data_IF_912687009399
#
_entry.id   IF_912687009399
#
_cell.length_a   1.000
_cell.length_b   1.000
_cell.length_c   1.000
_cell.angle_alpha   90.00
_cell.angle_beta   90.00
_cell.angle_gamma   90.00
#
_symmetry.space_group_name_H-M   'P 1'
#
loop_
_entity.id
_entity.type
_entity.pdbx_description
1 polymer ?
#
# COMPACT_ATOMS: atom_id res chain seq x y z
N UNK A 1 -14.98 22.14 86.18
CA UNK A 1 -14.65 23.53 85.61
C UNK A 1 -14.17 23.47 84.78
N UNK A 2 -15.13 24.62 83.79
CA UNK A 2 -14.98 25.17 82.45
C UNK A 2 -15.03 24.38 81.27
N UNK A 3 -16.19 24.28 80.46
CA UNK A 3 -16.70 25.29 79.85
C UNK A 3 -16.39 24.96 78.38
N UNK A 4 -17.46 24.45 77.26
CA UNK A 4 -17.42 25.30 75.96
C UNK A 4 -16.52 25.01 74.34
N UNK A 5 -16.83 24.33 73.56
CA UNK A 5 -17.19 24.82 72.13
C UNK A 5 -17.05 23.62 71.23
N UNK A 6 -18.03 23.40 70.28
CA UNK A 6 -19.20 24.30 69.33
C UNK A 6 -19.82 23.55 68.40
N UNK A 7 -20.47 23.14 68.32
CA UNK A 7 -21.66 23.41 66.90
C UNK A 7 -21.42 22.17 65.85
N UNK A 8 -22.35 21.11 66.04
CA UNK A 8 -23.54 20.48 65.13
C UNK A 8 -23.05 20.86 63.85
N UNK A 9 -22.96 20.07 62.90
CA UNK A 9 -24.02 20.11 61.21
C UNK A 9 -24.65 18.88 61.63
N UNK A 10 -26.23 19.28 61.31
CA UNK A 10 -27.33 18.25 60.62
C UNK A 10 -27.63 18.18 59.27
N UNK A 11 -27.59 16.83 58.98
CA UNK A 11 -28.78 16.03 58.04
C UNK A 11 -28.62 15.12 57.45
N UNK A 12 -28.94 13.78 57.37
CA UNK A 12 -29.25 12.83 56.74
C UNK A 12 -30.39 12.62 56.08
N UNK A 13 -31.00 11.62 54.85
CA UNK A 13 -31.35 11.81 53.68
C UNK A 13 -33.15 11.66 53.73
N UNK A 14 -33.86 12.17 52.55
CA UNK A 14 -34.80 11.61 52.36
C UNK A 14 -35.42 11.41 51.01
N UNK A 15 -35.67 10.27 50.18
CA UNK A 15 -36.68 10.32 49.13
C UNK A 15 -36.74 10.71 48.01
N UNK A 16 -37.04 9.50 47.25
CA UNK A 16 -37.18 9.43 45.53
C UNK A 16 -38.52 9.37 45.46
N UNK A 17 -38.60 10.75 44.25
CA UNK A 17 -39.92 10.69 43.52
C UNK A 17 -39.74 10.13 41.86
N UNK A 18 -40.37 9.73 41.40
CA UNK A 18 -40.76 9.31 39.64
C UNK A 18 -40.94 9.96 38.82
N UNK A 19 -40.11 9.82 37.72
CA UNK A 19 -40.82 11.03 36.73
C UNK A 19 -40.68 9.87 35.43
N UNK A 20 -42.01 10.24 34.39
CA UNK A 20 -42.92 9.21 34.10
C UNK A 20 -42.10 8.57 32.59
N UNK A 21 -42.73 7.52 32.05
CA UNK A 21 -42.46 6.53 31.21
C UNK A 21 -42.99 8.04 29.67
N UNK A 22 -42.01 8.78 29.33
CA UNK A 22 -42.85 9.33 27.68
C UNK A 22 -42.51 8.19 27.05
N UNK A 23 -43.57 7.55 26.97
CA UNK A 23 -43.52 6.75 25.21
C UNK A 23 -42.66 7.37 23.39
N UNK A 24 -41.32 7.03 23.53
CA UNK A 24 -40.58 7.35 23.01
C UNK A 24 -40.38 5.82 21.85
N UNK A 25 -41.40 5.42 21.10
CA UNK A 25 -41.13 4.96 19.80
C UNK A 25 -39.79 4.72 19.40
N UNK A 26 -39.30 3.31 19.93
CA UNK A 26 -38.23 3.40 19.59
C UNK A 26 -38.53 2.47 17.82
N UNK A 27 -38.82 3.86 17.05
CA UNK A 27 -38.35 3.15 15.73
C UNK A 27 -37.06 2.16 15.67
N UNK A 28 -37.12 0.80 15.53
CA UNK A 28 -36.22 0.42 15.04
C UNK A 28 -35.89 0.97 13.91
N UNK A 29 -35.08 1.89 12.88
CA UNK A 29 -34.71 1.54 11.52
C UNK A 29 -33.98 0.64 11.37
N UNK A 30 -34.69 -0.53 11.13
CA UNK A 30 -33.58 -1.52 10.17
C UNK A 30 -33.24 -0.69 9.43
N UNK A 31 -32.02 -0.23 9.06
CA UNK A 31 -31.21 0.37 7.85
C UNK A 31 -31.37 -0.95 7.27
N UNK A 32 -32.08 -0.90 6.21
CA UNK A 32 -32.00 -2.48 5.10
C UNK A 32 -30.49 -2.18 4.53
N UNK A 33 -29.47 -2.56 5.09
CA UNK A 33 -28.39 -2.90 4.48
C UNK A 33 -28.22 -3.92 4.26
N UNK A 34 -28.03 -4.12 2.55
CA UNK A 34 -28.45 -5.06 1.67
C UNK A 34 -26.97 -5.89 1.91
N UNK A 35 -27.75 -7.28 2.45
CA UNK A 35 -26.83 -7.88 3.08
C UNK A 35 -26.04 -8.21 2.04
N UNK A 36 -24.84 -7.87 2.11
CA UNK A 36 -24.06 -8.72 1.21
C UNK A 36 -23.64 -9.71 0.71
N UNK A 37 -23.76 -10.05 -0.30
CA UNK A 37 -23.97 -12.10 -1.16
C UNK A 37 -22.36 -12.70 -0.76
N UNK A 38 -21.80 -11.68 -0.70
CA UNK A 38 -20.55 -12.53 -0.65
C UNK A 38 -19.54 -12.15 0.56
N UNK A 39 -18.01 -13.07 0.77
CA UNK A 39 -17.24 -12.62 2.42
C UNK A 39 -16.50 -11.87 1.82
N UNK A 40 -16.20 -11.46 0.69
CA UNK A 40 -15.07 -10.87 0.25
C UNK A 40 -15.15 -9.21 -0.34
N UNK A 41 -14.16 -8.76 -0.21
CA UNK A 41 -14.61 -6.57 -0.86
C UNK A 41 -15.22 -6.89 -2.32
N UNK A 42 -15.98 -6.10 -2.45
CA UNK A 42 -16.49 -6.24 -3.70
C UNK A 42 -15.76 -4.95 -4.74
N UNK A 43 -15.87 -5.24 -5.95
CA UNK A 43 -14.78 -4.46 -7.28
C UNK A 43 -14.32 -3.35 -6.87
N UNK A 44 -13.09 -3.17 -6.88
CA UNK A 44 -12.61 -2.12 -6.88
C UNK A 44 -13.20 -0.72 -7.49
N UNK A 45 -13.35 0.51 -6.98
CA UNK A 45 -13.97 2.01 -8.01
C UNK A 45 -12.88 1.81 -8.95
N UNK A 46 -13.51 2.58 -9.93
CA UNK A 46 -12.69 3.16 -11.24
C UNK A 46 -11.68 2.20 -11.81
N UNK A 47 -12.25 0.46 -11.39
CA UNK A 47 -11.12 -0.84 -11.88
C UNK A 47 -10.56 -0.28 -13.10
N UNK A 48 -11.28 0.35 -14.44
CA UNK A 48 -10.36 0.36 -15.73
C UNK A 48 -9.89 1.25 -15.35
N UNK A 49 -9.96 2.51 -15.27
CA UNK A 49 -9.36 3.91 -14.88
C UNK A 49 -8.01 3.29 -14.38
N UNK A 50 -7.60 2.70 -13.30
CA UNK A 50 -6.71 2.55 -11.96
C UNK A 50 -5.96 1.55 -13.23
N UNK A 51 -6.30 0.13 -13.78
CA UNK A 51 -5.83 -0.73 -14.44
C UNK A 51 -5.28 -0.28 -15.70
N UNK A 52 -5.68 0.73 -16.46
CA UNK A 52 -5.00 1.01 -17.91
C UNK A 52 -4.03 2.23 -16.94
N UNK A 53 -4.09 2.91 -16.05
CA UNK A 53 -3.33 3.52 -15.79
C UNK A 53 -1.90 3.55 -15.14
N UNK A 54 -2.05 2.05 -14.21
CA UNK A 54 -0.87 1.14 -13.96
C UNK A 54 -0.35 0.60 -15.52
N UNK A 55 -1.12 0.40 -15.99
CA UNK A 55 -0.42 -0.62 -17.29
C UNK A 55 0.38 0.54 -17.87
N UNK A 56 0.37 1.74 -17.91
CA UNK A 56 0.96 2.66 -19.44
C UNK A 56 1.80 3.46 -18.07
N UNK A 57 2.03 3.29 -16.82
CA UNK A 57 3.07 3.78 -16.22
C UNK A 57 4.50 2.74 -16.50
N UNK A 58 3.77 1.19 -16.22
CA UNK A 58 4.88 0.25 -16.09
C UNK A 58 5.22 -0.12 -17.20
N UNK A 59 4.61 0.32 -18.58
CA UNK A 59 5.65 0.47 -19.78
C UNK A 59 6.83 1.35 -19.75
N UNK A 60 6.96 2.16 -19.01
CA UNK A 60 8.26 3.04 -18.80
C UNK A 60 9.66 1.90 -18.25
N UNK A 61 9.03 1.37 -17.57
CA UNK A 61 9.64 0.32 -16.82
C UNK A 61 10.45 -0.91 -17.76
N UNK A 62 9.41 -1.02 -19.11
CA UNK A 62 10.01 -2.24 -19.62
C UNK A 62 11.34 -1.68 -20.50
N UNK A 63 12.44 -2.45 -21.01
CA UNK A 63 13.22 -2.38 -21.93
C UNK A 63 12.42 -2.35 -23.32
N UNK A 64 13.40 -1.31 -24.37
CA UNK A 64 12.64 -0.76 -25.61
C UNK A 64 12.17 -1.83 -26.27
N UNK A 65 12.53 -3.29 -26.55
CA UNK A 65 12.51 -4.13 -26.85
C UNK A 65 10.92 -4.49 -26.67
N UNK A 66 10.58 -4.73 -25.39
CA UNK A 66 9.01 -5.57 -24.71
C UNK A 66 8.21 -4.35 -24.74
N UNK A 67 8.62 -3.00 -24.70
CA UNK A 67 7.64 -1.80 -24.08
C UNK A 67 6.37 -1.51 -25.50
N UNK A 68 6.87 -2.36 -26.42
CA UNK A 68 5.61 -2.58 -27.28
C UNK A 68 4.51 -3.44 -26.53
N UNK A 69 3.59 -2.78 -26.09
CA UNK A 69 2.44 -3.31 -25.12
C UNK A 69 1.45 -2.09 -25.35
N UNK A 70 0.15 -3.19 -25.61
CA UNK A 70 -1.28 -2.39 -25.88
C UNK A 70 -1.69 -2.51 -24.92
N UNK A 71 -2.11 -1.63 -23.54
CA UNK A 71 -3.01 -1.77 -22.81
C UNK A 71 -4.64 -1.91 -22.92
N UNK A 72 -4.91 -1.01 -24.07
CA UNK A 72 -6.11 -1.15 -24.37
C UNK A 72 -6.74 -2.59 -24.61
N UNK A 73 -6.05 -3.31 -25.40
CA UNK A 73 -5.90 -4.98 -26.07
C UNK A 73 -5.49 -5.44 -24.70
N UNK A 74 -4.53 -5.51 -23.42
CA UNK A 74 -4.53 -5.93 -22.56
C UNK A 74 -6.23 -5.78 -21.68
N UNK A 75 -6.42 -4.85 -21.79
CA UNK A 75 -7.60 -4.62 -20.41
C UNK A 75 -8.63 -5.18 -21.36
N UNK A 76 -9.01 -5.54 -22.80
CA UNK A 76 -10.34 -6.01 -23.15
C UNK A 76 -9.93 -7.48 -23.08
N UNK A 77 -8.89 -7.79 -22.85
CA UNK A 77 -8.75 -9.33 -22.81
C UNK A 77 -8.96 -10.17 -21.03
N UNK A 78 -8.66 -9.31 -20.10
CA UNK A 78 -9.01 -9.19 -19.00
C UNK A 78 -10.55 -9.37 -18.54
N UNK A 79 -10.99 -8.24 -19.27
CA UNK A 79 -12.53 -7.70 -19.24
C UNK A 79 -13.16 -8.97 -19.32
N UNK A 80 -13.31 -9.69 -20.26
CA UNK A 80 -14.08 -11.07 -20.41
C UNK A 80 -14.51 -12.02 -19.52
N UNK A 81 -13.30 -11.95 -18.45
CA UNK A 81 -14.28 -12.43 -17.07
C UNK A 81 -14.54 -11.98 -16.66
N UNK A 82 -14.93 -10.37 -16.51
CA UNK A 82 -16.70 -9.49 -15.79
C UNK A 82 -17.53 -9.70 -16.51
N UNK A 83 -17.27 -10.69 -17.70
CA UNK A 83 -19.05 -10.92 -18.53
C UNK A 83 -19.60 -12.23 -17.76
N UNK A 84 -18.46 -13.24 -17.14
CA UNK A 84 -18.92 -14.32 -16.74
C UNK A 84 -19.90 -14.28 -14.99
N UNK A 85 -20.23 -15.36 -14.71
CA UNK A 85 -20.43 -16.19 -13.65
C UNK A 85 -19.54 -15.97 -12.37
N UNK A 86 -19.82 -15.41 -11.46
CA UNK A 86 -18.49 -14.83 -10.50
C UNK A 86 -18.35 -16.29 -9.88
N UNK A 87 -18.96 -17.29 -9.97
CA UNK A 87 -18.02 -18.73 -9.34
C UNK A 87 -17.58 -19.53 -10.95
N UNK A 88 -17.48 -19.07 -12.44
CA UNK A 88 -17.62 -19.99 -13.04
C UNK A 88 -16.02 -19.28 -13.74
N UNK A 89 -15.22 -18.46 -13.30
CA UNK A 89 -14.46 -18.09 -13.60
C UNK A 89 -12.84 -19.12 -13.49
N UNK A 90 -12.52 -19.56 -14.53
CA UNK A 90 -11.06 -20.50 -14.41
C UNK A 90 -10.05 -19.98 -14.70
N UNK A 91 -8.80 -20.36 -14.36
CA UNK A 91 -7.66 -19.75 -14.69
C UNK A 91 -6.90 -19.41 -15.98
N UNK A 92 -7.65 -20.44 -17.20
CA UNK A 92 -7.69 -20.19 -18.47
C UNK A 92 -8.13 -19.27 -19.12
N UNK A 93 -9.28 -18.76 -18.32
CA UNK A 93 -10.11 -17.71 -18.87
C UNK A 93 -8.80 -15.92 -19.22
N UNK A 94 -7.82 -16.36 -18.55
CA UNK A 94 -6.99 -15.06 -18.38
C UNK A 94 -5.51 -15.58 -19.72
N UNK A 95 -5.63 -16.53 -20.35
CA UNK A 95 -4.62 -16.91 -20.77
C UNK A 95 -4.54 -15.96 -22.13
N UNK A 96 -5.64 -15.14 -22.71
CA UNK A 96 -5.26 -14.08 -23.73
C UNK A 96 -4.53 -12.79 -22.82
N UNK A 97 -4.98 -12.68 -21.86
CA UNK A 97 -4.39 -11.59 -20.86
C UNK A 97 -3.12 -11.26 -20.37
N UNK A 98 -2.59 -12.79 -20.08
CA UNK A 98 -1.27 -13.13 -19.80
C UNK A 98 -0.65 -13.21 -21.30
N UNK A 99 -0.70 -13.72 -22.52
CA UNK A 99 -0.17 -13.55 -23.48
C UNK A 99 0.44 -12.50 -24.22
N UNK A 100 -0.75 -11.15 -23.97
CA UNK A 100 -0.43 -10.16 -24.38
C UNK A 100 0.28 -8.86 -23.47
N UNK A 101 0.22 -9.31 -21.85
CA UNK A 101 0.97 -8.63 -21.30
C UNK A 101 2.52 -9.16 -20.73
N UNK A 102 3.02 -10.62 -20.92
CA UNK A 102 3.69 -11.36 -20.64
C UNK A 102 5.08 -10.50 -21.13
N UNK A 103 6.16 -10.49 -20.52
CA UNK A 103 7.47 -10.32 -20.72
C UNK A 103 8.33 -10.77 -19.89
N UNK A 104 9.70 -10.82 -20.24
CA UNK A 104 10.86 -11.56 -19.06
C UNK A 104 10.98 -11.08 -17.94
N UNK A 105 11.30 -11.94 -17.24
CA UNK A 105 11.95 -11.75 -15.64
C UNK A 105 12.82 -11.42 -15.38
N UNK A 106 13.88 -10.61 -15.49
CA UNK A 106 15.13 -10.46 -14.87
C UNK A 106 15.89 -12.11 -14.23
N UNK A 107 16.86 -12.33 -14.74
CA UNK A 107 17.46 -13.34 -13.70
C UNK A 107 18.27 -12.92 -12.71
N UNK A 108 17.88 -13.83 -10.85
CA UNK A 108 17.98 -13.22 -10.16
C UNK A 108 16.98 -12.27 -9.08
N UNK A 109 16.06 -11.68 -9.61
CA UNK A 109 15.34 -11.06 -9.47
C UNK A 109 13.54 -11.15 -8.99
N UNK A 110 13.45 -12.99 -9.39
CA UNK A 110 12.24 -12.96 -8.91
C UNK A 110 12.09 -12.97 -7.22
N UNK A 111 11.07 -12.34 -6.37
CA UNK A 111 10.85 -12.65 -5.33
C UNK A 111 9.36 -13.21 -4.76
N UNK A 112 9.02 -14.23 -4.33
CA UNK A 112 7.85 -15.14 -3.56
C UNK A 112 7.71 -14.86 -2.78
N UNK A 113 6.87 -14.63 -1.91
CA UNK A 113 5.86 -14.57 -0.28
C UNK A 113 5.17 -15.06 -0.18
N UNK A 114 4.66 -15.23 1.23
CA UNK A 114 3.61 -15.62 2.30
C UNK A 114 3.46 -14.43 3.22
N UNK A 115 2.27 -14.05 3.38
CA UNK A 115 1.65 -13.30 4.65
C UNK A 115 2.91 -12.31 4.88
N UNK A 116 2.99 -11.34 3.54
CA UNK A 116 4.52 -10.12 3.66
C UNK A 116 4.19 -8.91 2.66
N UNK A 117 2.97 -9.15 1.93
CA UNK A 117 2.97 -8.47 1.10
C UNK A 117 3.02 -7.27 0.84
N UNK A 118 2.97 -6.04 2.29
CA UNK A 118 3.32 -4.50 2.20
C UNK A 118 5.04 -4.49 2.14
N UNK A 119 5.38 -5.62 2.78
CA UNK A 119 7.00 -5.69 2.92
C UNK A 119 7.56 -5.78 1.93
N UNK A 120 7.20 -6.49 0.81
CA UNK A 120 7.54 -7.30 -0.15
C UNK A 120 7.14 -5.97 -1.12
N UNK A 121 6.20 -5.39 -1.28
CA UNK A 121 6.16 -3.62 -2.05
C UNK A 121 7.05 -3.20 -2.05
N UNK A 122 7.36 -2.85 -0.58
CA UNK A 122 8.00 -1.67 0.04
C UNK A 122 10.05 -1.79 -0.26
N UNK A 123 10.22 -3.51 -0.52
CA UNK A 123 11.45 -4.07 -0.30
C UNK A 123 11.71 -4.04 -2.01
N UNK A 124 10.62 -4.61 -2.92
CA UNK A 124 11.09 -4.33 -4.49
C UNK A 124 11.92 -3.07 -5.02
N UNK A 125 10.78 -2.34 -4.47
CA UNK A 125 11.20 -0.60 -4.91
C UNK A 125 10.81 -0.85 -6.42
N UNK A 126 9.74 -0.99 -6.68
CA UNK A 126 9.06 -0.61 -8.15
C UNK A 126 10.27 -1.58 -8.99
N UNK A 127 10.54 -2.45 -8.96
CA UNK A 127 11.48 -3.47 -9.68
C UNK A 127 13.13 -2.94 -9.71
N UNK A 128 13.42 -1.79 -8.89
CA UNK A 128 14.74 -1.82 -8.82
C UNK A 128 15.66 -2.31 -7.71
N UNK A 129 15.39 -3.54 -6.89
CA UNK A 129 15.38 -4.60 -6.32
C UNK A 129 15.72 -5.63 -6.46
N UNK A 130 14.01 -5.98 -7.06
CA UNK A 130 13.63 -7.05 -6.90
C UNK A 130 12.22 -7.02 -7.89
N UNK A 131 11.70 -8.18 -8.26
CA UNK A 131 10.78 -8.17 -9.20
C UNK A 131 9.31 -9.40 -8.96
N UNK A 132 9.44 -8.91 -7.30
CA UNK A 132 7.71 -9.95 -6.96
C UNK A 132 6.80 -9.89 -8.19
N UNK A 133 5.87 -10.50 -7.99
CA UNK A 133 4.81 -10.93 -9.20
C UNK A 133 3.71 -9.49 -9.04
N UNK A 134 3.70 -8.63 -8.17
CA UNK A 134 2.83 -7.24 -8.17
C UNK A 134 3.75 -6.37 -9.04
N UNK A 135 5.40 -6.78 -8.84
CA UNK A 135 6.35 -6.02 -10.03
C UNK A 135 6.55 -6.48 -11.24
N UNK A 136 5.83 -7.23 -11.74
CA UNK A 136 5.30 -7.58 -13.16
C UNK A 136 4.17 -7.03 -14.14
N UNK A 137 4.15 -7.15 -15.23
CA UNK A 137 2.94 -5.97 -15.53
C UNK A 137 1.68 -6.79 -15.16
N UNK A 138 1.36 -8.02 -15.66
CA UNK A 138 0.15 -8.37 -15.49
C UNK A 138 -0.28 -8.54 -13.86
N UNK A 139 0.78 -8.76 -12.79
CA UNK A 139 0.32 -8.85 -11.63
C UNK A 139 -0.09 -7.45 -11.12
N UNK A 140 1.05 -6.84 -11.13
CA UNK A 140 1.19 -5.05 -11.58
C UNK A 140 -0.49 -4.73 -11.43
N UNK A 141 -1.18 -4.49 -12.96
CA UNK A 141 -2.14 -3.98 -13.10
C UNK A 141 -3.80 -4.38 -12.09
N UNK A 142 -3.57 -5.64 -10.84
CA UNK A 142 -4.38 -6.30 -10.45
C UNK A 142 -4.06 -6.22 -8.78
N UNK A 143 -3.26 -5.79 -8.76
CA UNK A 143 -2.36 -5.47 -7.04
C UNK A 143 -3.36 -4.69 -6.33
N UNK A 144 -4.15 -4.95 -4.82
CA UNK A 144 -4.56 -4.90 -4.24
C UNK A 144 -6.22 -4.38 -5.10
N UNK A 145 -6.65 -5.00 -6.06
CA UNK A 145 -7.81 -5.00 -6.73
C UNK A 145 -8.62 -5.94 -6.19
N UNK A 146 -9.98 -5.95 -6.39
CA UNK A 146 -11.04 -7.11 -6.26
C UNK A 146 -12.07 -6.68 -7.77
N UNK A 147 -12.50 -7.35 -8.02
CA UNK A 147 -13.45 -7.25 -9.07
C UNK A 147 -14.46 -8.91 -9.41
N UNK A 148 -15.38 -8.68 -9.53
CA UNK A 148 -16.69 -9.63 -9.80
C UNK A 148 -18.04 -8.85 -10.65
N UNK A 149 -18.57 -9.54 -11.45
CA UNK A 149 -20.02 -9.46 -12.13
C UNK A 149 -20.83 -9.64 -10.90
N UNK A 150 -21.89 -8.70 -11.08
CA UNK A 150 -23.55 -9.07 -10.24
C UNK A 150 -23.70 -10.85 -10.35
N UNK A 151 -24.47 -11.45 -9.87
CA UNK A 151 -25.12 -12.83 -9.89
C UNK A 151 -25.74 -12.70 -11.18
N UNK A 152 -26.91 -11.65 -10.61
CA UNK A 152 -28.06 -11.67 -11.46
C UNK A 152 -28.14 -10.73 -12.04
N UNK A 153 -27.24 -9.48 -12.43
CA UNK A 153 -27.50 -9.00 -13.56
C UNK A 153 -25.58 -8.50 -14.31
N UNK A 154 -25.71 -8.00 -15.29
CA UNK A 154 -24.72 -7.59 -15.85
C UNK A 154 -23.52 -6.41 -15.50
N UNK A 155 -24.13 -5.91 -14.57
CA UNK A 155 -22.72 -4.80 -13.98
C UNK A 155 -21.96 -5.72 -13.14
N UNK A 156 -21.15 -4.45 -12.52
CA UNK A 156 -20.28 -4.86 -11.73
C UNK A 156 -20.74 -5.09 -9.80
N UNK A 157 -20.25 -5.90 -9.08
CA UNK A 157 -20.76 -5.88 -8.00
C UNK A 157 -19.72 -5.02 -7.24
N UNK A 158 -20.12 -4.22 -6.66
CA UNK A 158 -19.45 -3.24 -5.91
C UNK A 158 -19.67 -3.28 -4.26
N UNK A 159 -20.40 -4.46 -3.83
CA UNK A 159 -20.79 -4.70 -2.60
C UNK A 159 -20.13 -5.82 -2.07
N UNK A 160 -19.84 -6.84 -3.05
CA UNK A 160 -19.44 -7.91 -2.03
C UNK A 160 -18.80 -9.11 -3.23
N UNK A 161 -17.42 -9.38 -3.34
CA UNK A 161 -16.97 -10.21 -4.13
C UNK A 161 -16.81 -11.50 -3.45
N UNK A 162 -17.25 -12.97 -4.33
CA UNK A 162 -16.38 -14.32 -4.03
C UNK A 162 -15.33 -14.53 -3.67
N UNK A 163 -14.98 -14.98 -2.26
CA UNK A 163 -13.88 -15.52 -1.76
C UNK A 163 -14.11 -17.03 -2.46
N UNK A 164 -12.66 -17.51 -2.12
CA UNK A 164 -12.42 -19.07 -2.00
C UNK A 164 -13.47 -19.62 -0.72
N UNK A 165 -13.46 -19.28 0.25
CA UNK A 165 -14.51 -19.59 1.01
C UNK A 165 -16.03 -19.92 0.35
N UNK A 166 -16.62 -18.86 -0.89
CA UNK A 166 -17.85 -18.84 -1.04
C UNK A 166 -17.41 -19.68 -2.11
N UNK A 167 -16.47 -19.89 -3.18
CA UNK A 167 -16.19 -20.53 -4.76
C UNK A 167 -14.82 -20.63 -5.19
N UNK A 168 -14.37 -21.74 -5.46
CA UNK A 168 -13.31 -22.35 -5.48
C UNK A 168 -12.77 -20.98 -7.42
N UNK A 169 -13.88 -20.97 -8.02
CA UNK A 169 -13.68 -20.45 -9.38
C UNK A 169 -13.84 -18.96 -9.52
N UNK A 170 -13.51 -18.23 -8.12
CA UNK A 170 -14.08 -16.58 -8.49
C UNK A 170 -12.97 -16.03 -9.42
N UNK A 171 -13.12 -14.97 -9.82
CA UNK A 171 -12.25 -14.15 -10.71
C UNK A 171 -11.12 -13.77 -10.16
N UNK A 172 -10.70 -13.45 -9.15
CA UNK A 172 -9.78 -12.77 -8.26
C UNK A 172 -8.69 -14.24 -8.18
N UNK A 173 -9.14 -15.28 -7.68
CA UNK A 173 -8.33 -16.46 -7.45
C UNK A 173 -8.15 -16.61 -8.56
N UNK A 174 -8.89 -17.17 -9.48
CA UNK A 174 -8.40 -17.43 -10.82
C UNK A 174 -7.49 -16.70 -11.35
N UNK A 175 -7.50 -15.62 -11.53
CA UNK A 175 -6.42 -14.75 -12.25
C UNK A 175 -5.05 -14.94 -11.62
N UNK A 176 -5.24 -14.87 -10.34
CA UNK A 176 -4.20 -15.36 -9.40
C UNK A 176 -3.12 -16.97 -9.39
N UNK A 177 -3.94 -17.53 -9.70
CA UNK A 177 -3.58 -18.81 -9.74
C UNK A 177 -2.81 -19.20 -11.32
N UNK A 178 -3.76 -18.06 -12.27
CA UNK A 178 -2.92 -18.42 -13.51
C UNK A 178 -1.34 -17.36 -13.48
N UNK A 179 -1.60 -16.33 -13.02
CA UNK A 179 -0.39 -15.21 -12.56
C UNK A 179 0.78 -15.52 -12.11
N UNK A 180 0.66 -16.48 -10.82
CA UNK A 180 1.38 -17.26 -10.34
C UNK A 180 1.86 -18.30 -10.98
N UNK A 181 1.42 -19.46 -11.54
CA UNK A 181 2.21 -20.03 -12.63
C UNK A 181 2.47 -19.78 -13.42
N UNK A 182 2.29 -18.57 -14.40
CA UNK A 182 3.13 -17.98 -15.31
C UNK A 182 4.21 -17.22 -15.00
N UNK A 183 4.38 -16.93 -13.67
CA UNK A 183 5.56 -16.06 -12.84
C UNK A 183 6.72 -17.09 -12.77
N UNK A 184 6.02 -17.69 -11.63
CA UNK A 184 6.68 -19.32 -11.70
C UNK A 184 7.40 -19.87 -13.06
N UNK A 185 6.82 -19.83 -14.19
CA UNK A 185 7.84 -20.75 -15.26
C UNK A 185 8.78 -19.68 -15.91
N UNK A 186 8.48 -18.16 -15.57
CA UNK A 186 9.61 -17.44 -16.37
C UNK A 186 10.20 -16.88 -15.00
N UNK A 187 10.17 -17.31 -14.31
CA UNK A 187 11.68 -16.96 -12.97
C UNK A 187 12.79 -17.96 -13.70
N UNK A 188 13.85 -17.20 -13.08
CA UNK A 188 15.10 -17.95 -13.13
C UNK A 188 16.44 -17.64 -12.58
N UNK A 189 17.34 -18.19 -12.63
CA UNK A 189 18.85 -17.89 -11.14
C UNK A 189 18.11 -18.34 -10.05
N UNK A 190 18.64 -17.97 -8.87
CA UNK A 190 18.13 -17.47 -7.65
C UNK A 190 17.05 -17.39 -7.47
N UNK A 191 16.24 -18.17 -6.77
CA UNK A 191 14.68 -17.94 -6.66
C UNK A 191 14.85 -17.23 -4.88
N UNK A 192 14.33 -15.53 -4.69
CA UNK A 192 14.34 -15.29 -3.10
C UNK A 192 12.55 -15.76 -2.52
N UNK A 193 12.25 -15.88 -1.72
CA UNK A 193 11.38 -15.70 -0.94
C UNK A 193 11.29 -15.45 0.33
N UNK A 194 10.17 -14.74 0.56
CA UNK A 194 9.85 -13.96 1.77
C UNK A 194 8.85 -14.31 2.59
N UNK A 195 8.92 -15.04 4.09
CA UNK A 195 8.12 -15.38 4.35
C UNK A 195 8.06 -14.84 6.00
N UNK A 196 6.58 -14.89 6.29
CA UNK A 196 6.37 -14.36 7.85
C UNK A 196 6.60 -15.10 9.15
N UNK A 197 7.82 -15.31 9.84
CA UNK A 197 7.96 -15.98 10.68
C UNK A 197 7.02 -15.62 12.06
N UNK A 198 6.53 -14.38 12.38
CA UNK A 198 5.55 -13.87 13.10
C UNK A 198 3.95 -14.53 13.09
N UNK A 199 3.56 -14.92 11.69
CA UNK A 199 2.36 -15.21 11.54
C UNK A 199 2.32 -16.62 12.37
N UNK A 200 0.59 -16.77 13.04
CA UNK A 200 0.69 -17.88 14.12
C UNK A 200 0.25 -18.96 13.26
N UNK A 201 -0.26 -18.96 11.92
CA UNK A 201 -0.30 -20.18 11.19
C UNK A 201 0.81 -21.15 11.17
N UNK A 202 1.95 -20.59 10.69
CA UNK A 202 3.62 -21.18 10.77
C UNK A 202 3.84 -20.16 9.41
N UNK A 203 4.90 -20.01 9.45
CA UNK A 203 5.45 -19.40 8.61
C UNK A 203 5.35 -19.81 6.59
N UNK A 204 5.40 -21.23 6.53
CA UNK A 204 5.16 -21.81 5.60
C UNK A 204 3.36 -22.50 5.32
N UNK A 205 2.76 -21.67 4.68
CA UNK A 205 1.26 -22.49 4.20
C UNK A 205 1.06 -23.67 3.59
N UNK A 206 1.36 -24.79 4.22
CA UNK A 206 1.05 -26.22 2.98
C UNK A 206 -0.07 -25.85 1.94
N UNK A 207 -1.25 -25.19 1.93
CA UNK A 207 -2.44 -24.80 1.08
C UNK A 207 -2.38 -23.09 0.75
N UNK A 208 -1.98 -23.34 -0.24
CA UNK A 208 -1.86 -21.48 -0.71
C UNK A 208 -1.24 -21.22 -2.72
N UNK A 209 -0.85 -20.29 -2.30
CA UNK A 209 -0.69 -19.89 -3.71
C UNK A 209 0.94 -20.11 -4.38
N UNK A 210 1.86 -20.12 -2.93
CA UNK A 210 3.22 -20.51 -3.22
C UNK A 210 3.31 -22.03 -3.28
N UNK A 211 2.48 -22.73 -2.15
CA UNK A 211 2.71 -24.02 -2.09
C UNK A 211 1.93 -24.97 -3.45
N UNK A 212 0.83 -24.24 -3.88
CA UNK A 212 -0.48 -24.79 -4.78
C UNK A 212 0.09 -24.64 -6.43
N UNK A 213 0.69 -23.36 -6.39
CA UNK A 213 1.18 -22.89 -7.71
C UNK A 213 1.88 -22.55 -8.08
N UNK A 214 2.53 -22.39 -7.17
CA UNK A 214 4.13 -21.29 -7.92
C UNK A 214 4.90 -22.88 -7.32
N UNK A 215 5.50 -23.14 -6.56
CA UNK A 215 6.59 -24.27 -6.27
C UNK A 215 6.04 -25.52 -7.54
N UNK A 216 5.30 -25.92 -7.78
CA UNK A 216 5.17 -26.80 -8.89
C UNK A 216 5.66 -26.61 -10.45
N UNK A 217 5.24 -25.44 -10.31
CA UNK A 217 5.68 -24.56 -11.97
C UNK A 217 7.37 -24.11 -12.05
N UNK A 218 7.88 -24.49 -10.93
CA UNK A 218 9.18 -24.13 -11.44
C UNK A 218 9.92 -24.77 -12.18
N UNK A 219 11.11 -24.17 -13.20
CA UNK A 219 11.74 -25.05 -14.39
C UNK A 219 13.05 -25.30 -13.22
N UNK A 220 13.19 -26.50 -13.17
CA UNK A 220 14.27 -26.56 -12.65
C UNK A 220 15.68 -26.73 -13.33
N UNK A 221 15.54 -26.58 -14.40
CA UNK A 221 16.95 -26.76 -15.25
C UNK A 221 17.19 -25.15 -15.29
N UNK A 222 16.17 -24.24 -15.01
CA UNK A 222 16.62 -22.89 -14.87
C UNK A 222 16.97 -21.89 -13.73
N UNK A 223 16.39 -22.88 -12.80
CA UNK A 223 16.58 -22.40 -11.03
C UNK A 223 18.17 -22.94 -10.68
N UNK A 224 19.12 -22.17 -10.18
CA UNK A 224 19.98 -22.34 -9.54
C UNK A 224 20.11 -22.60 -7.80
N UNK A 225 19.07 -21.77 -7.04
CA UNK A 225 18.96 -22.43 -5.50
C UNK A 225 17.65 -21.80 -5.86
N UNK A 226 17.06 -21.85 -4.13
CA UNK A 226 15.48 -21.26 -3.45
C UNK A 226 16.46 -20.63 -2.24
N UNK A 227 16.62 -19.80 -1.72
CA UNK A 227 17.10 -18.92 -0.82
C UNK A 227 15.81 -18.02 -0.26
N UNK A 228 15.23 -18.72 0.96
CA UNK A 228 14.11 -18.28 1.59
C UNK A 228 14.86 -17.26 3.15
N UNK A 229 13.82 -16.07 3.03
CA UNK A 229 13.87 -15.03 4.37
C UNK A 229 13.06 -15.04 4.92
N UNK A 230 13.07 -16.24 6.44
CA UNK A 230 12.29 -15.46 7.15
C UNK A 230 12.54 -14.68 8.44
N UNK A 231 11.12 -13.75 8.18
CA UNK A 231 11.38 -12.06 8.42
C UNK A 231 10.07 -12.41 9.81
N UNK A 232 10.90 -11.81 10.84
CA UNK A 232 9.76 -11.16 11.92
C UNK A 232 9.80 -10.00 12.33
N UNK A 233 8.49 -9.88 12.93
CA UNK A 233 8.10 -8.45 13.25
C UNK A 233 8.60 -8.12 14.55
N UNK A 234 9.44 -6.73 14.51
CA UNK A 234 9.82 -5.78 15.33
C UNK A 234 9.49 -5.67 16.95
N UNK A 235 10.09 -6.36 17.45
CA UNK A 235 8.87 -6.92 18.91
C UNK A 235 8.11 -7.70 19.23
N UNK A 236 7.61 -8.32 18.23
CA UNK A 236 6.52 -9.98 17.81
C UNK A 236 6.52 -10.64 18.14
N UNK A 237 5.79 -11.56 18.11
CA UNK A 237 5.95 -13.41 18.13
C UNK A 237 7.35 -13.60 17.56
N UNK A 238 7.98 -14.59 17.75
CA UNK A 238 8.82 -15.38 16.76
C UNK A 238 8.22 -16.99 17.01
N UNK A 239 6.91 -16.95 16.07
CA UNK A 239 6.68 -17.86 15.85
C UNK A 239 7.12 -19.58 15.42
N UNK A 240 8.35 -19.14 14.20
CA UNK A 240 8.24 -20.18 13.45
C UNK A 240 10.18 -19.54 13.12
N UNK A 241 11.12 -19.80 12.99
CA UNK A 241 12.19 -19.74 12.12
C UNK A 241 12.90 -20.45 11.38
N UNK A 242 14.05 -20.39 10.69
CA UNK A 242 14.60 -21.45 9.65
C UNK A 242 14.48 -22.74 10.09
N UNK A 243 14.49 -23.87 9.63
CA UNK A 243 14.18 -25.15 10.02
C UNK A 243 13.66 -25.81 11.08
N UNK A 244 12.18 -25.03 11.30
CA UNK A 244 11.42 -25.59 12.49
C UNK A 244 10.20 -24.99 12.06
N UNK A 245 9.00 -26.26 12.64
CA UNK A 245 7.84 -26.61 12.02
C UNK A 245 7.59 -26.49 10.21
N UNK A 246 6.69 -25.56 10.25
CA UNK A 246 6.12 -25.31 9.02
C UNK A 246 7.58 -25.50 8.12
N UNK A 247 8.45 -24.87 8.00
CA UNK A 247 9.78 -24.74 7.84
C UNK A 247 10.37 -25.92 6.83
N UNK A 248 10.20 -26.79 7.57
CA UNK A 248 11.48 -28.19 7.69
C UNK A 248 10.13 -28.92 6.60
N UNK A 249 8.93 -28.86 6.52
CA UNK A 249 7.96 -29.27 5.47
C UNK A 249 8.43 -28.81 4.07
N UNK A 250 8.64 -27.72 4.26
CA UNK A 250 9.18 -26.49 3.13
C UNK A 250 10.41 -26.89 2.42
N UNK A 251 11.51 -27.13 3.61
CA UNK A 251 12.54 -27.44 3.23
C UNK A 251 12.62 -28.81 2.79
N UNK A 252 12.06 -29.52 3.53
CA UNK A 252 12.15 -31.05 3.29
C UNK A 252 11.65 -31.23 1.54
N UNK A 253 10.62 -30.56 1.03
CA UNK A 253 9.90 -30.78 -0.33
C UNK A 253 10.38 -30.29 -1.28
N UNK A 254 11.55 -28.88 -1.10
CA UNK A 254 12.31 -28.48 -1.98
C UNK A 254 13.05 -29.48 -2.19
N UNK A 255 14.17 -29.70 -1.12
CA UNK A 255 15.52 -31.14 -1.62
C UNK A 255 14.74 -31.78 -2.39
N UNK A 256 13.76 -32.52 -1.87
CA UNK A 256 12.77 -33.75 -2.63
C UNK A 256 12.75 -33.57 -4.18
N UNK A 257 12.69 -32.46 -4.27
CA UNK A 257 12.45 -31.69 -5.79
C UNK A 257 14.00 -31.75 -6.19
N UNK A 258 14.73 -31.74 -5.70
CA UNK A 258 16.14 -31.77 -6.30
C UNK A 258 16.69 -30.29 -6.10
N UNK A 259 16.16 -29.19 -5.29
CA UNK A 259 16.18 -27.82 -5.10
C UNK A 259 17.55 -27.71 -4.49
N UNK A 260 18.77 -26.59 -4.45
CA UNK A 260 19.64 -26.53 -3.55
C UNK A 260 18.93 -25.11 -2.79
N UNK A 261 19.00 -25.61 -1.38
CA UNK A 261 18.08 -24.71 -0.22
C UNK A 261 18.79 -23.98 0.38
N UNK A 262 18.69 -22.65 0.67
CA UNK A 262 19.11 -22.07 1.66
C UNK A 262 18.34 -21.26 2.79
N UNK A 263 18.68 -21.04 3.82
CA UNK A 263 17.48 -20.50 4.76
C UNK A 263 18.27 -19.52 5.30
N UNK A 264 17.36 -17.83 5.75
CA UNK A 264 17.94 -16.77 6.64
C UNK A 264 16.70 -16.25 7.56
N UNK A 265 17.23 -15.97 8.82
CA UNK A 265 16.62 -15.28 9.66
C UNK A 265 16.59 -13.72 9.37
N UNK A 266 15.87 -12.85 9.59
CA UNK A 266 15.59 -11.48 9.55
C UNK A 266 16.56 -11.10 8.21
N UNK A 267 16.93 -11.28 7.30
CA UNK A 267 17.69 -11.20 6.10
C UNK A 267 17.89 -9.01 6.40
N UNK A 268 18.82 -9.06 6.69
CA UNK A 268 19.26 -7.67 6.65
C UNK A 268 20.06 -7.36 5.22
N UNK A 269 19.60 -6.60 4.41
CA UNK A 269 19.71 -6.11 3.09
C UNK A 269 21.44 -5.04 3.70
N UNK A 270 22.32 -5.09 2.62
CA UNK A 270 23.77 -4.45 2.79
C UNK A 270 23.45 -2.38 3.07
N UNK A 271 21.86 -2.68 2.31
CA UNK A 271 21.72 -0.89 1.96
C UNK A 271 20.84 -0.21 3.14
N UNK A 272 20.59 -1.25 4.75
CA UNK A 272 19.97 -0.72 5.52
C UNK A 272 19.03 -1.02 5.95
N UNK A 273 18.10 -1.54 7.14
CA UNK A 273 17.43 -1.92 7.63
C UNK A 273 15.86 -1.07 7.18
N UNK A 274 15.60 -0.28 6.02
CA UNK A 274 14.57 0.97 6.18
C UNK A 274 12.99 0.44 5.94
N UNK A 275 13.25 -0.60 5.41
CA UNK A 275 11.69 -1.31 5.59
C UNK A 275 10.78 -2.07 6.51
N UNK A 276 11.54 -2.37 7.61
CA UNK A 276 10.80 -2.81 8.70
C UNK A 276 10.73 -1.83 9.78
N UNK A 277 11.77 -1.32 9.68
CA UNK A 277 11.72 0.01 10.93
C UNK A 277 11.05 1.31 10.03
N UNK A 278 10.60 0.98 8.98
CA UNK A 278 8.98 1.97 8.45
C UNK A 278 8.01 2.11 8.91
N UNK A 279 7.95 0.76 9.43
CA UNK A 279 6.45 -0.07 10.16
C UNK A 279 6.49 -0.14 11.86
N UNK A 280 7.96 0.51 12.67
CA UNK A 280 7.81 0.44 13.76
C UNK A 280 7.16 2.06 14.35
N UNK A 281 6.32 1.55 15.12
CA UNK A 281 5.61 2.60 16.25
C UNK A 281 6.13 3.18 16.80
N UNK A 282 7.16 4.39 16.21
CA UNK A 282 8.01 5.21 17.45
C UNK A 282 7.08 5.90 18.13
N UNK A 283 7.18 4.82 19.60
CA UNK A 283 6.72 5.33 20.82
C UNK A 283 7.92 6.62 21.33
N UNK A 284 7.24 7.55 20.86
CA UNK A 284 7.37 9.07 21.54
C UNK A 284 7.58 9.44 22.92
N UNK A 285 8.51 8.73 23.70
CA UNK A 285 8.41 8.86 25.25
C UNK A 285 8.89 10.08 25.38
N UNK A 286 8.03 11.19 26.38
CA UNK A 286 8.33 12.85 26.64
C UNK A 286 9.41 12.24 27.32
N UNK A 287 11.20 13.10 27.35
CA UNK A 287 12.00 12.87 28.37
C UNK A 287 11.58 14.20 29.25
N UNK A 288 11.49 14.49 31.01
CA UNK A 288 11.75 15.59 31.55
C UNK A 288 12.16 16.48 31.40
N UNK A 289 11.70 17.83 31.05
CA UNK A 289 12.08 18.83 31.26
C UNK A 289 13.51 19.34 32.10
N UNK A 290 14.18 19.46 31.92
CA UNK A 290 15.72 20.36 32.49
C UNK A 290 15.17 21.56 32.43
N UNK A 291 15.55 22.01 33.62
CA UNK A 291 15.47 23.71 33.67
C UNK A 291 16.46 24.55 34.02
N UNK A 292 16.68 25.07 32.57
CA UNK A 292 17.61 26.47 31.59
C UNK A 292 17.54 27.81 32.83
N UNK A 293 18.71 27.53 33.77
CA UNK A 293 18.58 28.81 34.87
C UNK A 293 19.43 29.88 34.09
N UNK A 294 19.13 30.87 33.09
CA UNK A 294 19.86 32.21 33.09
C UNK A 294 19.07 33.22 33.23
N UNK A 295 20.23 33.67 34.39
CA UNK A 295 20.15 35.18 35.30
C UNK A 295 20.68 36.56 34.34
N UNK A 296 19.14 36.87 33.88
CA UNK A 296 18.92 38.17 33.36
C UNK A 296 18.47 38.96 34.60
N UNK A 297 19.39 40.20 34.81
CA UNK A 297 18.38 41.45 34.99
C UNK A 297 17.47 42.22 34.60
N UNK A 298 16.78 42.25 35.58
CA UNK A 298 15.27 43.02 34.79
C UNK A 298 14.73 44.32 34.50
N UNK A 299 13.98 44.84 33.67
CA UNK A 299 12.69 44.42 33.53
C UNK A 299 11.97 44.83 32.31
N UNK A 300 11.52 44.14 31.09
CA UNK A 300 10.56 44.69 30.37
C UNK A 300 9.39 42.88 30.07
N UNK A 301 8.28 43.01 30.92
CA UNK A 301 7.39 41.73 30.65
C UNK A 301 6.78 41.54 29.28
N UNK A 302 6.90 42.20 28.29
CA UNK A 302 6.25 41.85 26.56
C UNK A 302 6.80 40.73 26.00
N UNK A 303 8.38 40.92 26.01
CA UNK A 303 9.33 40.11 25.19
C UNK A 303 9.24 38.32 25.60
N UNK A 304 8.85 38.18 26.56
CA UNK A 304 8.54 36.48 27.19
C UNK A 304 7.53 35.98 26.20
N UNK A 305 6.73 36.70 25.94
CA UNK A 305 5.29 35.89 25.42
C UNK A 305 5.74 35.27 24.40
N UNK A 306 6.44 36.47 23.41
CA UNK A 306 6.53 36.23 22.19
C UNK A 306 7.59 35.04 21.48
N UNK A 307 8.39 34.95 22.63
CA UNK A 307 9.59 33.79 22.53
C UNK A 307 9.57 32.20 22.99
N UNK A 308 8.14 32.57 23.67
CA UNK A 308 7.54 31.14 24.24
C UNK A 308 6.90 30.27 23.23
N UNK A 309 6.37 31.24 22.21
CA UNK A 309 5.67 31.08 20.73
C UNK A 309 6.24 30.58 19.78
N UNK A 310 7.92 30.86 19.75
CA UNK A 310 8.55 30.10 18.61
C UNK A 310 9.22 28.55 18.69
N UNK A 311 9.18 28.64 20.67
CA UNK A 311 10.18 27.34 20.54
C UNK A 311 9.45 25.71 20.39
N UNK A 312 8.14 26.04 19.96
CA UNK A 312 7.27 24.88 19.54
C UNK A 312 7.14 24.39 18.08
N UNK A 313 8.09 24.23 17.42
CA UNK A 313 8.46 23.58 16.36
C UNK A 313 9.15 22.22 16.10
N UNK A 314 8.56 21.06 16.09
CA UNK A 314 8.80 20.06 16.20
C UNK A 314 10.20 19.84 15.16
N UNK A 315 11.25 19.54 15.52
CA UNK A 315 12.48 18.60 14.88
C UNK A 315 12.28 17.12 15.09
N UNK A 316 11.87 16.61 13.98
CA UNK A 316 12.35 15.05 13.62
C UNK A 316 13.89 15.43 13.84
N UNK A 317 14.36 14.54 14.03
CA UNK A 317 16.12 14.32 13.95
C UNK A 317 16.59 14.18 12.63
N UNK A 318 17.18 14.44 11.99
CA UNK A 318 17.93 14.27 10.99
C UNK A 318 19.06 13.45 10.93
N UNK A 319 19.56 12.34 10.20
CA UNK A 319 20.52 10.97 9.99
C UNK A 319 21.39 11.28 11.18
N UNK A 320 21.88 10.56 12.14
CA UNK A 320 23.20 10.26 12.78
C UNK A 320 24.34 9.84 11.71
N UNK A 321 25.23 10.84 11.55
CA UNK A 321 25.99 10.67 10.88
C UNK A 321 27.85 10.70 11.65
N UNK A 322 28.34 10.11 12.21
CA UNK A 322 29.16 9.48 13.27
C UNK A 322 30.19 10.74 12.58
N UNK A 323 31.08 12.13 13.28
CA UNK A 323 32.16 11.77 14.15
C UNK A 323 32.54 13.23 13.84
N UNK A 324 33.67 13.94 14.79
CA UNK A 324 33.96 15.49 14.21
C UNK A 324 35.35 15.93 14.30
N UNK A 325 35.54 16.88 13.57
CA UNK A 325 37.16 17.67 13.79
C UNK A 325 36.70 18.96 13.37
N UNK A 326 37.02 20.18 14.66
CA UNK A 326 36.79 21.50 14.43
C UNK A 326 37.94 22.35 13.84
N UNK A 327 37.79 23.17 13.19
CA UNK A 327 38.58 24.64 13.01
C UNK A 327 37.99 25.76 12.38
N UNK A 328 37.74 26.87 13.07
CA UNK A 328 37.16 27.96 13.02
C UNK A 328 37.61 29.01 12.16
N UNK A 329 36.22 30.17 12.07
CA UNK A 329 35.97 31.15 11.40
C UNK A 329 36.19 31.15 9.95
N UNK A 330 35.98 32.42 9.61
CA UNK A 330 35.15 33.89 9.81
C UNK A 330 33.64 34.15 9.64
N UNK A 331 32.69 35.21 10.13
CA UNK A 331 31.49 35.58 9.26
C UNK A 331 32.25 37.00 8.44
N UNK A 332 31.32 36.95 7.23
CA UNK A 332 31.15 38.09 6.57
C UNK A 332 31.62 39.11 6.46
N UNK A 333 31.08 40.83 5.79
CA UNK A 333 30.03 40.48 4.36
C UNK A 333 30.59 42.30 2.98
N UNK A 334 29.72 41.92 2.33
CA UNK A 334 29.10 43.43 1.80
C UNK A 334 29.41 43.51 0.22
N UNK A 335 28.61 43.62 -0.67
CA UNK A 335 28.02 45.14 -1.26
C UNK A 335 28.98 45.55 -2.67
N UNK A 336 28.09 45.63 -3.48
CA UNK A 336 28.51 46.68 -4.24
C UNK A 336 29.01 46.57 -5.92
N UNK A 337 28.56 47.13 -6.65
CA UNK A 337 29.21 47.29 -8.09
C UNK A 337 28.37 46.86 -9.42
N UNK A 338 27.35 47.88 -9.94
CA UNK A 338 26.85 48.03 -11.23
C UNK A 338 27.38 48.16 -12.53
N UNK A 339 26.90 47.72 -13.38
CA UNK A 339 27.24 48.38 -14.61
C UNK A 339 27.53 47.40 -15.81
N UNK A 340 27.14 46.93 -16.91
CA UNK A 340 25.97 47.04 -17.92
C UNK A 340 26.45 47.23 -19.46
N UNK A 341 25.40 46.45 -20.14
CA UNK A 341 25.42 46.37 -22.14
C UNK A 341 24.41 46.48 -22.54
N UNK A 342 24.02 46.70 -23.38
CA UNK A 342 22.51 46.34 -23.96
C UNK A 342 22.94 46.65 -25.92
N UNK A 343 21.28 45.87 -26.34
CA UNK A 343 20.88 45.74 -28.04
C UNK A 343 21.92 45.39 -28.84
N UNK A 344 21.54 44.74 -30.19
CA UNK A 344 20.27 44.61 -30.71
C UNK A 344 20.35 43.61 -31.37
N UNK A 345 19.28 42.58 -31.53
CA UNK A 345 18.39 42.34 -32.14
C UNK A 345 18.10 42.28 -33.85
N UNK A 346 17.75 41.29 -34.10
CA UNK A 346 16.40 40.56 -35.37
C UNK A 346 15.87 39.66 -35.50
N UNK A 347 14.25 39.86 -35.14
CA UNK A 347 13.08 39.24 -34.82
C UNK A 347 12.34 38.12 -36.28
N UNK A 348 12.58 37.36 -36.10
CA UNK A 348 11.27 36.37 -36.57
C UNK A 348 10.91 34.89 -36.30
N UNK A 349 9.98 34.53 -35.84
CA UNK A 349 9.13 33.55 -35.61
C UNK A 349 8.90 32.50 -36.73
N UNK A 350 8.13 31.15 -36.25
CA UNK A 350 7.77 30.10 -34.72
C UNK A 350 7.82 28.96 -35.15
N UNK A 351 8.34 28.37 -33.94
CA UNK A 351 7.22 27.73 -33.39
C UNK A 351 8.46 26.70 -32.27
N UNK A 352 7.61 26.09 -31.12
CA UNK A 352 8.90 25.90 -29.88
C UNK A 352 8.95 24.07 -29.70
N UNK A 353 10.06 23.86 -30.05
CA UNK A 353 10.36 22.63 -29.49
C UNK A 353 10.06 22.22 -27.56
N UNK A 354 10.16 20.94 -27.83
CA UNK A 354 10.14 20.00 -26.12
C UNK A 354 11.01 20.72 -25.18
N UNK A 355 11.12 20.81 -23.92
CA UNK A 355 11.58 20.64 -22.51
C UNK A 355 10.41 20.71 -21.61
N UNK A 356 10.32 19.67 -20.55
CA UNK A 356 10.75 18.79 -19.99
C UNK A 356 11.28 19.42 -18.55
N UNK A 357 10.07 19.45 -17.42
CA UNK A 357 9.92 19.51 -15.76
C UNK A 357 10.06 18.88 -15.40
N UNK A 358 11.02 17.40 -15.42
CA UNK A 358 10.83 16.38 -14.52
C UNK A 358 10.26 16.66 -12.79
N UNK A 359 9.59 16.04 -12.69
CA UNK A 359 8.51 16.34 -11.17
C UNK A 359 9.75 16.00 -10.50
N UNK A 360 9.72 16.99 -9.48
CA UNK A 360 11.18 16.54 -8.39
C UNK A 360 10.50 15.89 -6.89
N UNK A 361 11.51 15.14 -6.62
CA UNK A 361 11.42 13.73 -5.70
C UNK A 361 9.99 13.93 -4.39
N UNK A 362 10.21 15.47 -4.56
CA UNK A 362 9.23 15.69 -3.05
C UNK A 362 7.81 15.74 -3.58
N UNK A 363 7.40 15.96 -4.79
CA UNK A 363 6.23 16.26 -5.57
C UNK A 363 5.48 14.71 -5.53
N UNK A 364 6.53 13.66 -5.86
CA UNK A 364 5.45 12.34 -5.83
C UNK A 364 5.71 11.70 -4.36
N UNK A 365 6.48 12.18 -3.44
CA UNK A 365 6.35 11.66 -2.05
C UNK A 365 4.83 12.25 -1.34
N UNK A 366 4.33 13.95 -1.70
CA UNK A 366 3.32 14.50 -1.78
C UNK A 366 1.93 13.87 -2.49
N UNK A 367 2.11 13.00 -3.53
CA UNK A 367 1.05 12.54 -4.20
C UNK A 367 0.88 11.07 -3.19
N UNK A 368 1.89 10.25 -3.16
CA UNK A 368 1.47 9.22 -2.35
C UNK A 368 0.84 9.68 -0.98
N UNK A 369 1.35 10.60 -0.50
CA UNK A 369 0.91 10.90 1.20
C UNK A 369 -0.92 11.31 0.82
N UNK A 370 -1.11 12.11 -0.47
CA UNK A 370 -2.40 12.28 -0.43
C UNK A 370 -3.28 10.98 -1.10
N UNK A 371 -2.76 9.69 -1.65
CA UNK A 371 -3.62 8.48 -1.16
C UNK A 371 -3.71 7.79 -0.49
N UNK A 372 -2.88 8.18 0.77
CA UNK A 372 -3.41 7.25 1.73
C UNK A 372 -4.58 8.47 2.99
N UNK A 373 -5.01 9.95 2.72
CA UNK A 373 -6.02 10.34 3.27
C UNK A 373 -7.08 10.44 2.33
N UNK A 374 -7.29 9.75 1.19
CA UNK A 374 -8.56 9.86 0.38
C UNK A 374 -9.59 8.12 1.15
N UNK A 375 -9.08 7.91 2.23
CA UNK A 375 -10.37 6.72 2.84
C UNK A 375 -10.87 7.98 3.69
N UNK A 376 -12.53 7.91 3.56
CA UNK A 376 -12.98 8.79 4.76
C UNK A 376 -13.81 9.98 4.37
N UNK A 377 -14.59 9.57 2.77
CA UNK A 377 -15.70 10.81 2.91
C UNK A 377 -16.93 10.13 2.73
N UNK A 378 -17.85 10.37 3.68
CA UNK A 378 -19.02 9.90 3.51
C UNK A 378 -19.61 10.76 2.15
N UNK A 379 -21.15 9.34 1.70
CA UNK A 379 -21.57 9.95 0.41
C UNK A 379 -22.46 11.17 1.28
N UNK A 380 -22.55 11.54 0.38
CA UNK A 380 -23.86 12.84 0.18
C UNK A 380 -24.04 12.60 -1.20
N UNK A 381 -25.53 12.47 -1.18
CA UNK A 381 -26.57 12.01 -2.09
C UNK A 381 -26.67 13.16 -2.86
N UNK A 382 -26.16 13.00 -4.54
CA UNK A 382 -26.85 14.20 -5.06
C UNK A 382 -27.79 13.03 -6.13
N UNK A 383 -29.19 13.37 -6.32
CA UNK A 383 -30.26 13.76 -6.57
C UNK A 383 -29.76 13.96 -8.18
N UNK A 384 -29.47 14.00 -9.58
CA UNK A 384 -30.03 14.83 -10.66
C UNK A 384 -30.74 14.32 -11.14
N UNK A 385 -32.28 14.86 -10.68
CA UNK A 385 -33.30 15.05 -11.93
C UNK A 385 -33.00 15.50 -13.09
N UNK A 386 -33.33 14.55 -14.24
CA UNK A 386 -32.78 15.00 -15.54
C UNK A 386 -33.87 14.30 -16.45
N UNK A 387 -35.20 14.81 -16.57
CA UNK A 387 -35.92 14.47 -17.85
C UNK A 387 -35.74 15.53 -18.78
N UNK A 388 -35.69 14.90 -20.17
CA UNK A 388 -35.77 15.53 -21.37
C UNK A 388 -35.68 15.00 -22.83
N UNK A 389 -36.39 14.78 -23.80
CA UNK A 389 -37.12 13.44 -24.48
C UNK A 389 -36.59 13.23 -25.87
N UNK A 390 -37.25 11.84 -26.60
CA UNK A 390 -36.46 11.42 -27.30
C UNK A 390 -36.90 12.64 -29.02
N UNK A 391 -35.80 12.19 -29.64
CA UNK A 391 -36.64 13.02 -31.12
C UNK A 391 -37.14 12.02 -31.66
N UNK A 392 -38.60 12.54 -31.98
CA UNK A 392 -39.38 12.22 -33.05
C UNK A 392 -38.49 12.47 -34.02
N UNK A 393 -39.34 11.09 -35.35
CA UNK A 393 -38.85 10.50 -36.78
C UNK A 393 -39.36 11.23 -37.48
N UNK A 394 -39.23 12.18 -38.14
CA UNK A 394 -39.60 13.04 -39.37
C UNK A 394 -39.82 11.99 -40.85
N UNK A 395 -40.78 11.56 -41.13
CA UNK A 395 -41.23 10.82 -42.02
C UNK A 395 -41.84 11.84 -43.14
N UNK A 396 -41.55 12.15 -43.86
CA UNK A 396 -42.54 12.20 -45.05
C UNK A 396 -43.87 12.59 -45.26
N UNK A 397 -44.67 13.63 -45.34
CA UNK A 397 -45.59 13.75 -46.56
C UNK A 397 -46.32 15.43 -46.04
#
# INVERSE_FOLDING_TARGET
MEKARGWRDQSSPMAARECGASRLLLLLLAAGGARALWSGEGTSPQLQAIFLGRCAEYRALLSPEQRNKNCTAIWEAFKVVLAKDPCSVLPSDYDLFINLSRHSIPRDKSLFWENSHLLVNSFSDNTRRFMPVSDVLYGRVADFLSWCRQKNASGLDYQSCPTSEDCENNPVDSFWKRASIQYSKDSSGVIYVMLNGSEPTGAYPIKGFFADYEIPNFQKEKITRIEIWVMHEIGGPNVESCGEGSMKVLEKRLKDMGFQYSCINDYQSPMGSFSQLSKAPYKCEPLPPTPCLLKTRSPSRLVCYLYLLLICYCQCPQKLGVGPGAVAQACNPSTLGDRGGWITRLRYRDHPGQHGETPSPLKIQKISWAWLHVSIIPATWETEAGELPEPRRWRLR
#
